data_IF_913206070000
#
_entry.id   IF_913206070000
#
_cell.length_a   1.000
_cell.length_b   1.000
_cell.length_c   1.000
_cell.angle_alpha   90.00
_cell.angle_beta   90.00
_cell.angle_gamma   90.00
#
_symmetry.space_group_name_H-M   'P 1'
#
loop_
_entity.id
_entity.type
_entity.pdbx_description
1 polymer ?
#
# COMPACT_ATOMS: atom_id res chain seq x y z
N UNK A 1 0.29 -5.94 28.31
CA UNK A 1 1.52 -6.43 27.38
C UNK A 1 1.55 -6.60 25.80
N UNK A 2 1.50 -5.73 25.23
CA UNK A 2 1.23 -5.78 23.34
C UNK A 2 1.38 -7.44 23.04
N UNK A 3 0.81 -7.77 22.69
CA UNK A 3 0.61 -9.20 22.01
C UNK A 3 1.51 -8.98 20.91
N UNK A 4 3.05 -9.24 20.67
CA UNK A 4 4.17 -9.12 19.78
C UNK A 4 4.05 -10.65 18.94
N UNK A 5 3.40 -10.71 18.05
CA UNK A 5 3.88 -11.81 17.11
C UNK A 5 4.88 -11.93 16.87
N UNK A 6 5.81 -13.49 16.56
CA UNK A 6 7.41 -13.76 16.36
C UNK A 6 7.69 -13.67 15.35
N UNK A 7 6.55 -13.72 14.30
CA UNK A 7 6.60 -13.90 13.10
C UNK A 7 6.09 -12.81 11.93
N UNK A 8 6.71 -12.24 10.59
CA UNK A 8 6.07 -11.36 10.54
C UNK A 8 6.64 -11.91 8.62
N UNK A 9 5.61 -12.12 7.84
CA UNK A 9 6.00 -12.32 6.30
C UNK A 9 5.46 -11.03 5.69
N UNK A 10 6.37 -10.06 4.54
CA UNK A 10 5.83 -9.27 3.44
C UNK A 10 6.52 -9.69 2.50
N UNK A 11 5.23 -9.58 1.74
CA UNK A 11 5.54 -9.49 0.16
C UNK A 11 4.70 -9.04 -0.47
N UNK A 12 4.72 -8.97 -2.02
CA UNK A 12 3.49 -8.23 -2.82
C UNK A 12 3.13 -9.48 -3.40
N UNK A 13 1.79 -9.71 -3.15
CA UNK A 13 1.40 -10.83 -4.18
C UNK A 13 1.23 -10.93 -5.86
N UNK A 14 1.66 -9.68 -6.34
CA UNK A 14 1.50 -9.67 -7.63
C UNK A 14 2.74 -9.65 -8.42
N UNK A 15 3.70 -10.39 -7.45
CA UNK A 15 5.22 -10.81 -7.93
C UNK A 15 5.26 -12.26 -7.69
N UNK A 16 4.06 -12.74 -7.84
CA UNK A 16 4.31 -14.34 -7.36
C UNK A 16 3.30 -15.14 -8.53
N UNK A 17 3.91 -15.99 -8.46
CA UNK A 17 2.97 -17.12 -9.57
C UNK A 17 1.87 -17.67 -8.40
N UNK A 18 0.71 -18.67 -9.06
CA UNK A 18 -0.15 -19.33 -7.83
C UNK A 18 0.83 -20.31 -7.40
N UNK A 19 1.78 -21.29 -7.64
CA UNK A 19 2.53 -22.06 -7.19
C UNK A 19 2.86 -21.36 -5.73
N UNK A 20 3.95 -20.47 -5.76
CA UNK A 20 4.51 -19.91 -5.00
C UNK A 20 3.77 -19.50 -3.40
N UNK A 21 1.90 -18.82 -3.97
CA UNK A 21 1.20 -18.46 -3.14
C UNK A 21 0.46 -19.71 -2.97
N UNK A 22 0.16 -20.37 -3.16
CA UNK A 22 -0.05 -22.20 -2.66
C UNK A 22 0.61 -22.79 -1.59
N UNK A 23 1.60 -22.78 -1.73
CA UNK A 23 2.73 -23.21 -1.09
C UNK A 23 3.27 -22.45 0.19
N UNK A 24 2.62 -21.08 0.15
CA UNK A 24 3.05 -20.30 1.47
C UNK A 24 1.71 -20.77 2.14
N UNK A 25 0.58 -20.64 1.45
CA UNK A 25 -0.63 -20.93 2.63
C UNK A 25 -1.06 -22.70 2.60
N UNK A 26 0.04 -23.54 1.84
CA UNK A 26 -0.30 -24.96 2.39
C UNK A 26 0.40 -25.64 3.38
N UNK A 27 2.04 -24.72 3.13
CA UNK A 27 3.00 -24.92 3.98
C UNK A 27 3.39 -24.13 4.91
N UNK A 28 3.34 -22.91 5.25
CA UNK A 28 3.84 -22.06 6.07
C UNK A 28 2.76 -21.80 6.56
N UNK A 29 1.76 -20.96 6.46
CA UNK A 29 0.51 -20.78 7.41
C UNK A 29 0.11 -21.53 8.44
N UNK A 30 -0.13 -22.89 8.11
CA UNK A 30 -1.25 -23.44 9.34
C UNK A 30 0.45 -24.02 10.44
N UNK A 31 1.37 -23.71 10.25
CA UNK A 31 2.29 -23.37 11.02
C UNK A 31 2.60 -22.14 12.25
N UNK A 32 1.28 -21.49 11.54
CA UNK A 32 1.36 -19.81 12.45
C UNK A 32 0.56 -19.56 13.13
N UNK A 33 0.99 -19.86 14.65
CA UNK A 33 -0.04 -19.36 15.46
C UNK A 33 -0.56 -18.03 15.37
N UNK A 34 -2.15 -17.17 15.45
CA UNK A 34 -2.44 -16.04 15.67
C UNK A 34 -2.32 -15.50 14.35
N UNK A 35 -1.93 -15.70 13.09
CA UNK A 35 -2.01 -15.58 12.24
C UNK A 35 -2.57 -14.16 11.77
N UNK A 36 -2.66 -13.34 11.04
CA UNK A 36 -3.41 -12.07 10.64
C UNK A 36 -2.36 -11.33 9.51
N UNK A 37 -3.45 -10.13 8.86
CA UNK A 37 -2.92 -8.79 8.34
C UNK A 37 -2.47 -7.76 9.10
N UNK A 38 -1.25 -7.20 8.89
CA UNK A 38 -0.65 -6.12 9.93
C UNK A 38 -0.17 -5.15 8.85
N UNK A 39 -0.55 -5.41 7.63
CA UNK A 39 -0.91 -4.18 6.40
C UNK A 39 -1.25 -4.98 4.91
N UNK A 40 -2.16 -4.08 4.54
CA UNK A 40 -2.50 -4.20 3.37
C UNK A 40 -2.39 -2.95 2.57
N UNK A 41 -2.11 -3.02 1.26
CA UNK A 41 -1.85 -1.56 0.30
C UNK A 41 -2.23 -2.60 -0.57
N UNK A 42 -3.97 -1.55 -0.91
CA UNK A 42 -4.48 -1.59 -2.28
C UNK A 42 -3.71 -0.85 -3.17
N UNK A 43 -3.71 -1.20 -4.76
CA UNK A 43 -3.51 -0.52 -5.23
C UNK A 43 -4.61 -0.03 -6.64
N UNK A 44 -4.47 0.90 -6.87
CA UNK A 44 -5.55 1.11 -8.14
C UNK A 44 -4.62 2.03 -9.31
N UNK A 45 -5.00 1.80 -10.48
CA UNK A 45 -4.26 1.69 -11.76
C UNK A 45 -5.14 2.58 -12.36
N UNK A 46 -5.00 3.99 -12.66
CA UNK A 46 -6.07 4.78 -12.74
C UNK A 46 -5.34 5.79 -14.14
N UNK A 47 -6.24 6.59 -14.96
CA UNK A 47 -5.86 7.18 -16.20
C UNK A 47 -5.47 8.69 -16.13
N UNK A 48 -6.23 9.44 -15.14
CA UNK A 48 -6.78 10.50 -14.99
C UNK A 48 -5.28 11.62 -14.57
N UNK A 49 -5.44 13.00 -14.72
CA UNK A 49 -4.35 13.71 -14.46
C UNK A 49 -3.91 13.89 -12.51
N UNK A 50 -3.08 13.31 -12.05
CA UNK A 50 -2.87 13.70 -10.51
C UNK A 50 -3.00 15.14 -10.45
N UNK A 51 -2.85 16.32 -10.87
CA UNK A 51 -3.35 17.42 -10.30
C UNK A 51 -4.28 17.48 -10.43
N UNK A 52 -5.56 16.72 -11.01
CA UNK A 52 -6.58 16.45 -10.72
C UNK A 52 -7.53 15.82 -10.26
N UNK A 53 -6.30 15.06 -9.16
CA UNK A 53 -7.34 13.90 -8.22
C UNK A 53 -7.15 14.71 -6.83
N UNK A 54 -8.31 14.62 -6.10
CA UNK A 54 -8.78 15.27 -4.64
C UNK A 54 -8.73 14.39 -4.02
N UNK A 55 -8.00 14.10 -2.86
CA UNK A 55 -8.30 12.85 -1.67
C UNK A 55 -9.10 13.94 -1.03
N UNK A 56 -10.34 13.06 -0.32
CA UNK A 56 -11.32 13.77 0.44
C UNK A 56 -10.97 12.56 1.58
N UNK A 57 -10.68 12.96 2.92
CA UNK A 57 -10.09 11.98 4.04
C UNK A 57 -11.69 12.50 5.01
N UNK A 58 -12.19 11.59 6.13
CA UNK A 58 -12.74 12.38 7.17
C UNK A 58 -12.49 12.70 8.03
N UNK A 59 -10.91 12.84 8.03
CA UNK A 59 -9.66 13.36 8.88
C UNK A 59 -8.59 13.97 8.26
N UNK A 60 -8.44 14.93 8.67
CA UNK A 60 -7.13 16.04 8.10
C UNK A 60 -6.07 15.19 8.26
N UNK A 61 -5.48 15.02 6.92
CA UNK A 61 -4.26 14.23 6.97
C UNK A 61 -2.97 15.26 6.82
N UNK A 62 -2.07 15.25 7.33
CA UNK A 62 -0.85 15.48 6.57
C UNK A 62 -0.72 15.50 5.30
N UNK A 63 -0.35 16.48 4.64
CA UNK A 63 0.46 16.07 2.99
C UNK A 63 1.36 16.20 2.81
N UNK A 64 2.42 15.86 1.89
CA UNK A 64 3.38 15.80 1.10
C UNK A 64 3.25 15.94 0.01
N UNK A 65 3.69 16.87 -0.65
CA UNK A 65 3.74 16.88 -2.18
C UNK A 65 5.17 16.91 -2.88
N UNK A 66 5.37 16.15 -4.01
CA UNK A 66 6.91 16.53 -5.03
C UNK A 66 6.64 16.84 -5.98
N UNK A 67 7.50 17.89 -6.49
CA UNK A 67 7.39 18.39 -7.91
C UNK A 67 8.70 17.92 -8.73
N UNK A 68 8.55 17.70 -10.07
CA UNK A 68 9.68 17.35 -10.76
C UNK A 68 10.53 18.50 -10.93
N UNK A 69 11.33 18.53 -11.73
CA UNK A 69 12.31 19.87 -12.29
C UNK A 69 11.31 20.30 -13.66
N UNK A 70 10.11 20.20 -13.69
CA UNK A 70 9.37 20.37 -14.25
C UNK A 70 8.41 21.51 -13.86
N UNK A 71 8.19 21.31 -12.44
CA UNK A 71 7.59 22.22 -11.73
C UNK A 71 5.72 21.38 -11.44
N UNK A 72 5.75 19.67 -12.53
CA UNK A 72 4.54 18.94 -12.43
C UNK A 72 4.93 17.84 -11.21
N UNK A 73 3.35 18.04 -10.64
CA UNK A 73 3.29 17.05 -9.64
C UNK A 73 3.27 15.71 -9.54
N UNK A 74 4.63 15.15 -9.04
CA UNK A 74 5.09 13.67 -9.54
C UNK A 74 4.43 12.50 -8.44
N UNK A 75 4.43 13.11 -6.93
CA UNK A 75 3.70 12.50 -5.98
C UNK A 75 3.08 13.21 -5.24
N UNK A 76 2.21 12.44 -4.36
CA UNK A 76 1.24 13.27 -3.42
C UNK A 76 1.10 11.96 -2.17
N UNK A 77 1.14 12.37 -0.84
CA UNK A 77 1.18 11.71 -0.07
C UNK A 77 0.39 12.05 1.02
N UNK A 78 -0.62 11.44 1.92
CA UNK A 78 -1.51 11.79 2.88
C UNK A 78 -0.91 10.73 4.26
N UNK A 79 -1.35 11.61 4.94
CA UNK A 79 -0.89 10.68 6.41
C UNK A 79 0.33 10.47 6.66
N UNK A 80 1.00 9.89 7.55
CA UNK A 80 2.20 9.38 8.19
C UNK A 80 2.40 7.51 7.81
N UNK A 81 4.14 7.42 7.05
CA UNK A 81 4.03 6.11 6.90
C UNK A 81 3.52 4.93 7.92
N UNK A 82 3.91 5.60 8.93
CA UNK A 82 3.20 4.68 10.24
C UNK A 82 1.83 4.61 10.73
N UNK A 83 0.73 5.58 10.06
CA UNK A 83 -0.28 5.47 10.65
C UNK A 83 -1.27 4.37 10.21
N UNK A 84 -2.33 4.24 10.56
CA UNK A 84 -3.15 3.05 9.87
C UNK A 84 -3.44 3.61 8.75
N UNK A 85 -4.00 4.65 8.00
CA UNK A 85 -4.37 4.74 6.74
C UNK A 85 -3.13 5.57 6.41
N UNK A 86 -2.60 5.57 4.99
CA UNK A 86 -1.50 5.91 4.72
C UNK A 86 -1.76 5.93 2.88
N UNK A 87 -2.18 7.42 2.32
CA UNK A 87 -2.03 6.77 0.68
C UNK A 87 -1.15 7.88 0.11
N UNK A 88 -0.97 7.02 -0.94
CA UNK A 88 0.28 7.58 -1.94
C UNK A 88 -0.84 7.40 -3.57
N UNK A 89 -0.63 9.27 -4.25
CA UNK A 89 -0.82 8.86 -5.54
C UNK A 89 0.16 9.54 -6.14
N UNK A 90 0.88 8.61 -7.44
CA UNK A 90 2.13 8.55 -7.80
C UNK A 90 2.10 8.19 -9.23
N UNK A 91 2.92 9.13 -9.86
CA UNK A 91 3.53 8.80 -11.56
C UNK A 91 4.18 6.99 -11.74
N UNK A 92 3.82 6.80 -12.10
CA UNK A 92 4.13 4.83 -11.99
C UNK A 92 5.13 5.31 -13.03
N UNK A 93 4.94 5.80 -14.37
CA UNK A 93 5.70 5.88 -15.12
C UNK A 93 7.07 6.70 -15.14
N UNK A 94 7.02 7.57 -13.83
CA UNK A 94 8.61 7.92 -14.03
C UNK A 94 9.64 6.56 -13.29
N UNK A 95 8.46 5.50 -12.75
CA UNK A 95 9.05 5.13 -11.62
C UNK A 95 9.51 3.28 -12.21
N UNK A 96 9.10 3.25 -12.98
CA UNK A 96 9.60 2.14 -13.85
C UNK A 96 9.28 2.47 -15.45
N UNK A 97 9.96 1.93 -16.32
CA UNK A 97 9.80 1.96 -17.84
C UNK A 97 7.97 1.37 -18.25
N UNK A 98 7.20 1.71 -19.27
CA UNK A 98 6.17 1.06 -19.88
C UNK A 98 4.69 1.75 -19.18
N UNK A 99 3.49 2.17 -20.07
CA UNK A 99 2.44 2.55 -20.10
C UNK A 99 1.47 3.49 -18.80
N UNK A 100 0.61 4.66 -19.41
CA UNK A 100 0.51 5.19 -18.48
C UNK A 100 -0.84 4.58 -17.54
N UNK A 101 -0.14 4.26 -16.32
CA UNK A 101 -0.81 3.66 -15.63
C UNK A 101 -0.62 4.56 -14.08
N UNK A 102 -1.07 5.19 -13.72
CA UNK A 102 -1.16 6.01 -12.16
C UNK A 102 -1.85 5.17 -11.66
N UNK A 103 -0.66 5.18 -9.80
CA UNK A 103 -1.08 4.27 -8.74
C UNK A 103 -1.68 4.94 -7.54
N UNK A 104 -3.10 4.71 -7.33
CA UNK A 104 -3.27 4.94 -5.90
C UNK A 104 -3.01 4.03 -5.25
N UNK A 105 -2.37 4.03 -3.91
CA UNK A 105 -1.74 3.21 -3.21
C UNK A 105 -2.24 3.26 -1.76
N UNK A 106 -3.59 2.76 -1.39
CA UNK A 106 -3.88 3.23 -0.12
C UNK A 106 -3.49 1.79 1.10
N UNK A 107 -3.09 2.09 1.82
CA UNK A 107 -2.13 1.33 2.82
C UNK A 107 -3.49 1.68 4.11
N UNK A 108 -4.03 0.04 4.30
CA UNK A 108 -4.63 -0.08 5.21
C UNK A 108 -4.36 -1.04 6.54
N UNK A 109 -4.02 -0.48 7.54
CA UNK A 109 -3.12 -1.30 8.52
C UNK A 109 -4.12 -1.89 9.98
N UNK A 110 -4.81 -3.18 9.57
CA UNK A 110 -5.44 -4.29 10.41
C UNK A 110 -5.01 -3.76 11.81
N UNK A 111 -5.84 -2.67 12.90
CA UNK A 111 -5.54 -2.97 14.16
C UNK A 111 -6.87 -3.21 14.98
N UNK A 112 -7.56 -4.41 14.52
CA UNK A 112 -8.52 -5.42 15.56
C UNK A 112 -8.35 -6.55 15.08
N UNK A 113 -7.82 -7.18 16.33
CA UNK A 113 -8.58 -8.57 17.18
C UNK A 113 -10.37 -8.96 16.54
N UNK A 114 -10.05 -9.84 15.38
CA UNK A 114 -11.30 -10.16 15.23
C UNK A 114 -11.42 -11.13 16.76
N UNK A 115 -12.23 -10.67 17.74
CA UNK A 115 -12.58 -11.78 18.69
C UNK A 115 -13.76 -12.49 18.42
#
# INVERSE_FOLDING_TARGET
MRDRRNFRCEFNPNNYDRKAKTFFVEKILPNLKNAGFSRLDLAFDVSENLNDLLVMTDIPLKQIVIYGRDGAVEARYFGSRDSERYIRIYNKKKSARIKPIRKLILKICGGSNLS
#
